data_IF_454971103478
#
_entry.id   IF_454971103478
#
_cell.length_a   1.000
_cell.length_b   1.000
_cell.length_c   1.000
_cell.angle_alpha   90.00
_cell.angle_beta   90.00
_cell.angle_gamma   90.00
#
_symmetry.space_group_name_H-M   'P 1'
#
loop_
_entity.id
_entity.type
_entity.pdbx_description
1 polymer ?
#
# COMPACT_ATOMS: atom_id res chain seq x y z
N UNK A 1 -24.49 -40.89 -27.05
CA UNK A 1 -23.34 -39.80 -27.03
C UNK A 1 -23.40 -38.34 -27.17
N UNK A 2 -24.07 -37.74 -27.99
CA UNK A 2 -24.18 -36.22 -28.29
C UNK A 2 -24.52 -35.67 -26.92
N UNK A 3 -25.24 -35.96 -26.20
CA UNK A 3 -25.80 -35.92 -25.06
C UNK A 3 -24.79 -35.61 -23.99
N UNK A 4 -24.03 -37.27 -23.78
CA UNK A 4 -22.83 -36.89 -22.54
C UNK A 4 -21.83 -36.08 -23.76
N UNK A 5 -21.57 -35.35 -24.42
CA UNK A 5 -20.33 -35.30 -24.80
C UNK A 5 -20.92 -33.21 -24.87
N UNK A 6 -22.40 -32.96 -25.07
CA UNK A 6 -22.48 -31.33 -24.65
C UNK A 6 -23.08 -31.35 -22.84
N UNK A 7 -23.41 -32.53 -22.36
CA UNK A 7 -22.40 -32.03 -20.45
C UNK A 7 -21.78 -32.32 -20.20
N UNK A 8 -21.06 -32.67 -20.87
CA UNK A 8 -19.13 -32.59 -20.27
C UNK A 8 -18.75 -31.23 -20.83
N UNK A 9 -19.35 -30.28 -22.03
CA UNK A 9 -18.86 -29.65 -22.61
C UNK A 9 -19.26 -28.25 -21.88
N UNK A 10 -20.67 -28.32 -20.60
CA UNK A 10 -21.12 -26.94 -20.64
C UNK A 10 -20.26 -27.01 -19.54
N UNK A 11 -20.40 -28.55 -18.70
CA UNK A 11 -19.63 -28.69 -17.15
C UNK A 11 -18.42 -27.80 -17.65
N UNK A 12 -17.40 -28.17 -17.98
CA UNK A 12 -15.99 -27.72 -18.25
C UNK A 12 -16.43 -26.59 -18.31
N UNK A 13 -16.91 -25.15 -19.20
CA UNK A 13 -17.16 -24.27 -19.78
C UNK A 13 -17.33 -23.64 -18.50
N UNK A 14 -18.77 -24.19 -17.31
CA UNK A 14 -19.34 -23.40 -15.90
C UNK A 14 -18.08 -23.18 -15.33
N UNK A 15 -16.87 -24.44 -15.19
CA UNK A 15 -15.57 -24.85 -14.21
C UNK A 15 -14.55 -23.49 -14.71
N UNK A 16 -14.53 -23.22 -15.92
CA UNK A 16 -13.26 -22.52 -16.30
C UNK A 16 -13.90 -21.40 -16.16
N UNK A 17 -15.32 -20.87 -16.22
CA UNK A 17 -15.92 -18.96 -15.95
C UNK A 17 -15.74 -19.00 -14.48
N UNK A 18 -15.70 -19.93 -13.62
CA UNK A 18 -15.99 -19.84 -12.44
C UNK A 18 -14.15 -19.93 -11.79
N UNK A 19 -13.67 -20.72 -12.13
CA UNK A 19 -11.95 -20.82 -12.07
C UNK A 19 -11.63 -19.54 -12.19
N UNK A 20 -11.75 -18.78 -13.57
CA UNK A 20 -11.29 -17.55 -13.96
C UNK A 20 -11.94 -16.00 -13.00
N UNK A 21 -12.83 -16.29 -12.98
CA UNK A 21 -13.48 -15.10 -11.89
C UNK A 21 -13.11 -15.15 -10.41
N UNK A 22 -12.77 -16.40 -10.01
CA UNK A 22 -11.39 -16.43 -8.70
C UNK A 22 -10.88 -15.81 -8.83
N UNK A 23 -9.59 -15.71 -10.16
CA UNK A 23 -8.62 -15.18 -10.16
C UNK A 23 -8.28 -13.25 -10.46
N UNK A 24 -9.75 -13.25 -11.15
CA UNK A 24 -10.08 -11.66 -11.84
C UNK A 24 -10.12 -10.75 -10.38
N UNK A 25 -11.29 -11.14 -9.42
CA UNK A 25 -11.32 -10.42 -8.39
C UNK A 25 -9.57 -10.35 -7.10
N UNK A 26 -8.55 -10.04 -7.92
CA UNK A 26 -8.14 -9.19 -6.85
C UNK A 26 -8.07 -7.48 -7.22
N UNK A 27 -9.36 -7.19 -6.66
CA UNK A 27 -9.63 -5.89 -6.46
C UNK A 27 -8.24 -5.21 -6.09
N UNK A 28 -7.49 -4.53 -5.98
CA UNK A 28 -6.78 -3.72 -5.82
C UNK A 28 -6.99 -2.39 -5.21
N UNK A 29 -7.96 -2.15 -4.19
CA UNK A 29 -8.35 -0.89 -3.52
C UNK A 29 -7.52 -0.50 -2.65
N UNK A 30 -6.35 -0.27 -2.96
CA UNK A 30 -5.42 0.47 -2.32
C UNK A 30 -5.50 2.08 -2.68
N UNK A 31 -6.47 2.77 -1.68
CA UNK A 31 -6.80 3.94 -1.86
C UNK A 31 -5.44 4.70 -2.10
N UNK A 32 -5.43 5.69 -2.94
CA UNK A 32 -4.21 6.89 -3.17
C UNK A 32 -3.69 7.17 -2.63
N UNK A 33 -4.50 7.07 -1.03
CA UNK A 33 -4.15 7.84 0.25
C UNK A 33 -2.65 7.46 0.80
N UNK A 34 -1.82 7.79 0.04
CA UNK A 34 -0.68 8.10 0.50
C UNK A 34 0.19 8.99 0.13
N UNK A 35 0.92 9.79 1.55
CA UNK A 35 1.85 10.93 1.37
C UNK A 35 2.94 10.72 0.26
N UNK A 36 3.02 11.45 -0.64
CA UNK A 36 4.12 11.73 -1.83
C UNK A 36 5.24 12.48 -0.71
N UNK A 37 6.00 11.65 0.13
CA UNK A 37 7.24 12.24 0.77
C UNK A 37 8.50 12.90 -0.18
N UNK A 38 8.95 13.93 -0.11
CA UNK A 38 10.16 14.44 -1.05
C UNK A 38 11.41 14.81 0.14
N UNK A 39 12.58 13.95 -0.07
CA UNK A 39 13.85 13.95 1.02
C UNK A 39 14.81 15.15 0.53
N UNK A 40 14.40 15.52 -0.15
CA UNK A 40 15.58 16.99 -0.73
C UNK A 40 15.00 18.21 -0.18
N UNK A 41 13.72 18.13 -0.17
CA UNK A 41 12.78 19.51 0.02
C UNK A 41 13.27 19.87 2.03
N UNK A 42 13.45 18.62 3.04
CA UNK A 42 13.67 18.49 3.90
C UNK A 42 15.24 18.87 4.44
N UNK A 43 15.82 17.82 3.83
CA UNK A 43 17.24 17.80 4.12
C UNK A 43 17.88 19.00 3.59
N UNK A 44 17.74 18.76 2.14
CA UNK A 44 18.88 19.91 1.28
C UNK A 44 18.31 21.48 1.23
N UNK A 45 16.80 21.78 1.62
CA UNK A 45 16.26 23.17 0.97
C UNK A 45 16.09 23.62 2.48
N UNK A 46 15.19 22.50 3.58
CA UNK A 46 15.19 22.97 5.03
C UNK A 46 16.41 22.30 5.89
N UNK A 47 17.46 21.86 5.76
CA UNK A 47 18.92 21.96 5.97
C UNK A 47 18.59 21.08 7.53
N UNK A 48 17.00 20.05 7.53
CA UNK A 48 16.94 19.02 8.93
C UNK A 48 17.60 17.59 8.85
N UNK A 49 18.31 17.80 9.90
CA UNK A 49 19.12 16.12 10.16
C UNK A 49 18.22 14.89 9.99
N UNK A 50 18.50 13.86 9.76
CA UNK A 50 18.34 12.35 9.59
C UNK A 50 17.39 12.52 10.90
N UNK A 51 18.14 12.66 11.90
CA UNK A 51 17.27 12.24 13.05
C UNK A 51 15.99 13.09 13.87
N UNK A 52 16.33 14.13 13.03
CA UNK A 52 14.96 15.09 12.94
C UNK A 52 13.71 14.05 12.97
N UNK A 53 13.88 13.45 11.84
CA UNK A 53 12.19 12.11 11.64
C UNK A 53 12.48 11.10 12.05
N UNK A 54 13.82 10.17 11.88
CA UNK A 54 14.08 9.26 12.19
C UNK A 54 14.57 9.01 13.85
N UNK A 55 13.56 9.22 14.47
CA UNK A 55 13.89 9.30 15.91
C UNK A 55 14.46 7.72 16.30
N UNK A 56 16.02 7.96 17.28
CA UNK A 56 16.66 6.97 17.47
C UNK A 56 17.53 5.64 16.16
N UNK A 57 17.46 6.65 15.04
CA UNK A 57 18.32 5.76 14.04
C UNK A 57 19.23 5.53 14.57
N UNK A 58 20.40 6.01 15.50
CA UNK A 58 21.41 5.41 16.15
C UNK A 58 21.77 3.56 16.57
N UNK A 59 20.36 3.79 17.17
CA UNK A 59 19.76 2.79 17.66
C UNK A 59 19.51 1.24 17.03
N UNK A 60 19.36 2.14 15.33
CA UNK A 60 18.52 1.10 14.81
C UNK A 60 19.59 0.28 14.09
N UNK A 61 19.28 -1.12 13.46
CA UNK A 61 19.99 -2.42 13.21
C UNK A 61 19.69 -1.98 10.97
N UNK A 62 20.18 -2.10 10.76
CA UNK A 62 19.96 -2.72 9.47
C UNK A 62 19.22 -3.78 8.94
N UNK A 63 18.02 -2.96 8.50
CA UNK A 63 16.54 -4.01 8.10
C UNK A 63 15.59 -3.49 9.12
N UNK A 64 15.73 -2.46 10.26
CA UNK A 64 14.88 -1.58 10.84
C UNK A 64 14.03 -1.06 9.84
N UNK A 65 12.79 -0.93 10.45
CA UNK A 65 11.40 -0.12 9.68
C UNK A 65 11.63 1.32 10.65
N UNK A 66 12.52 2.61 9.93
CA UNK A 66 12.82 3.50 10.32
C UNK A 66 12.06 4.16 9.57
N UNK A 67 10.85 4.08 10.22
CA UNK A 67 9.04 5.23 9.56
C UNK A 67 9.21 5.51 10.49
N UNK A 68 8.92 7.40 10.31
CA UNK A 68 8.37 8.43 11.60
C UNK A 68 7.05 7.78 11.82
N UNK A 69 6.61 8.21 13.22
CA UNK A 69 4.97 8.68 13.11
C UNK A 69 4.69 9.49 12.53
N UNK A 70 3.58 9.16 12.55
CA UNK A 70 2.22 11.21 11.93
C UNK A 70 3.11 12.10 13.10
N UNK A 71 3.28 12.47 13.92
CA UNK A 71 3.59 13.54 15.08
C UNK A 71 4.51 14.28 14.36
N UNK A 72 5.45 13.36 14.00
CA UNK A 72 7.05 13.93 13.56
C UNK A 72 6.48 15.03 12.73
N UNK A 73 5.55 14.83 11.67
CA UNK A 73 5.10 15.39 10.40
C UNK A 73 4.44 16.83 11.22
N UNK A 74 4.17 16.49 12.12
CA UNK A 74 3.11 17.94 12.79
C UNK A 74 3.53 18.71 13.86
N UNK A 75 5.05 18.19 14.38
CA UNK A 75 6.04 19.20 14.75
C UNK A 75 5.82 20.14 13.68
N UNK A 76 6.35 20.11 12.48
CA UNK A 76 6.79 21.77 11.74
C UNK A 76 5.07 21.99 11.13
N UNK A 77 4.60 20.78 10.49
CA UNK A 77 2.84 20.70 9.53
C UNK A 77 2.05 21.30 10.25
N UNK A 78 1.02 22.44 9.90
CA UNK A 78 -0.12 22.15 10.65
C UNK A 78 -0.83 21.23 10.24
N UNK A 79 -1.34 20.08 11.22
CA UNK A 79 -2.21 18.83 11.12
C UNK A 79 -3.81 19.45 11.23
N UNK A 80 -4.98 19.71 10.53
CA UNK A 80 -5.82 20.41 10.71
C UNK A 80 -6.58 18.66 10.52
N UNK A 81 -6.70 18.44 12.31
CA UNK A 81 -7.27 17.00 12.56
C UNK A 81 -9.01 17.36 12.35
N UNK A 82 -9.60 17.65 11.33
CA UNK A 82 -10.99 17.56 11.09
C UNK A 82 -11.44 16.31 11.42
N UNK A 83 -11.54 15.67 12.73
CA UNK A 83 -12.66 14.31 12.95
C UNK A 83 -13.51 14.95 13.30
N UNK A 84 -14.59 15.22 12.29
CA UNK A 84 -15.74 15.78 12.26
C UNK A 84 -16.53 14.58 11.96
#
# INVERSE_FOLDING_TARGET
MKQLKQIIQVSLLILLAVFTSTMVFSSDNRSEKGIKFNHEIHVSDSEMACSDCHLNIENMKAGDRAMPDHDVCADCHDVEDDCG
#
